data_IF_312694298757
#
_entry.id   IF_312694298757
#
_cell.length_a   1.000
_cell.length_b   1.000
_cell.length_c   1.000
_cell.angle_alpha   90.00
_cell.angle_beta   90.00
_cell.angle_gamma   90.00
#
_symmetry.space_group_name_H-M   'P 1'
#
loop_
_entity.id
_entity.type
_entity.pdbx_description
1 polymer ?
#
# COMPACT_ATOMS: atom_id res chain seq x y z
N UNK A 1 -8.44 43.11 -28.19
CA UNK A 1 -9.15 42.46 -27.92
C UNK A 1 -8.28 41.09 -27.24
N UNK A 2 -8.01 41.05 -25.54
CA UNK A 2 -7.16 40.23 -24.85
C UNK A 2 -7.81 39.31 -24.77
N UNK A 3 -7.36 38.03 -24.95
CA UNK A 3 -8.15 36.81 -24.36
C UNK A 3 -7.38 36.82 -23.22
N UNK A 4 -7.99 36.99 -22.52
CA UNK A 4 -8.44 36.09 -21.17
C UNK A 4 -7.85 34.33 -21.45
N UNK A 5 -6.59 34.25 -20.71
CA UNK A 5 -6.85 32.99 -20.36
C UNK A 5 -7.65 32.79 -19.36
N UNK A 6 -8.33 31.74 -19.51
CA UNK A 6 -8.83 31.46 -17.84
C UNK A 6 -7.49 30.55 -17.03
N UNK A 7 -7.16 31.49 -16.44
CA UNK A 7 -5.98 30.64 -15.14
C UNK A 7 -6.87 29.52 -14.44
N UNK A 8 -6.80 28.24 -14.75
CA UNK A 8 -7.43 26.96 -14.40
C UNK A 8 -8.13 27.59 -12.73
N UNK A 9 -8.90 27.55 -12.05
CA UNK A 9 -8.54 27.43 -10.64
C UNK A 9 -8.12 26.32 -9.98
N UNK A 10 -6.66 26.19 -9.95
CA UNK A 10 -6.09 25.13 -8.95
C UNK A 10 -6.86 25.41 -7.48
N UNK A 11 -7.81 25.09 -6.89
CA UNK A 11 -8.54 24.80 -6.31
C UNK A 11 -7.84 23.61 -5.07
N UNK A 12 -7.42 23.95 -3.69
CA UNK A 12 -6.99 22.70 -2.99
C UNK A 12 -8.61 22.18 -2.85
N UNK A 13 -9.09 21.09 -3.47
CA UNK A 13 -10.39 20.42 -3.37
C UNK A 13 -11.00 20.11 -1.60
N UNK A 14 -10.14 20.42 -0.33
CA UNK A 14 -9.78 20.29 0.58
C UNK A 14 -10.86 21.47 1.80
N UNK A 15 -12.14 21.79 1.01
CA UNK A 15 -12.95 22.99 1.56
C UNK A 15 -13.25 21.78 2.94
N UNK A 16 -13.54 22.55 4.09
CA UNK A 16 -13.75 22.02 5.36
C UNK A 16 -15.69 21.74 5.70
N UNK A 17 -16.29 21.15 5.40
CA UNK A 17 -17.42 20.97 5.04
C UNK A 17 -18.16 20.77 6.62
N UNK A 18 -17.19 21.13 7.74
CA UNK A 18 -18.33 21.67 9.29
C UNK A 18 -18.30 20.50 9.94
N UNK A 19 -17.97 19.09 9.36
CA UNK A 19 -18.64 17.63 9.75
C UNK A 19 -17.51 17.41 10.35
N UNK A 20 -17.27 17.92 11.47
CA UNK A 20 -16.54 17.31 12.76
C UNK A 20 -17.05 16.11 13.45
N UNK A 21 -18.04 15.59 13.28
CA UNK A 21 -18.40 14.33 14.44
C UNK A 21 -18.01 13.45 13.31
N UNK A 22 -18.35 12.85 12.33
CA UNK A 22 -17.73 12.07 11.24
C UNK A 22 -16.38 11.98 10.99
N UNK A 23 -15.60 13.15 11.26
CA UNK A 23 -14.19 13.15 11.43
C UNK A 23 -13.21 12.27 12.78
N UNK A 24 -14.65 12.71 13.67
CA UNK A 24 -13.73 12.01 14.43
C UNK A 24 -14.37 10.46 14.70
N UNK A 25 -15.79 9.91 14.44
CA UNK A 25 -16.68 8.93 14.39
C UNK A 25 -15.66 7.97 13.46
N UNK A 26 -14.77 8.52 12.17
CA UNK A 26 -14.01 7.42 11.40
C UNK A 26 -13.28 6.79 11.89
N UNK A 27 -12.18 7.48 12.79
CA UNK A 27 -10.96 6.94 13.68
C UNK A 27 -11.32 5.94 14.37
N UNK A 28 -12.30 6.17 15.13
CA UNK A 28 -12.80 4.11 15.93
C UNK A 28 -13.30 3.28 15.07
N UNK A 29 -14.28 3.74 14.10
CA UNK A 29 -14.68 3.01 13.03
C UNK A 29 -13.51 1.98 11.72
N UNK A 30 -12.73 2.91 11.42
CA UNK A 30 -11.32 2.43 10.56
C UNK A 30 -10.45 1.68 11.60
N UNK A 31 -10.28 2.25 12.99
CA UNK A 31 -9.96 1.39 13.71
C UNK A 31 -10.31 -0.26 14.00
N UNK A 32 -11.71 -0.48 14.74
CA UNK A 32 -12.22 -1.34 14.92
C UNK A 32 -11.97 -2.19 13.65
N UNK A 33 -12.37 -1.50 12.74
CA UNK A 33 -12.72 -2.13 11.01
C UNK A 33 -11.39 -3.14 10.68
N UNK A 34 -10.39 -2.05 10.43
CA UNK A 34 -8.70 -2.58 10.82
C UNK A 34 -8.27 -3.96 11.60
N UNK A 35 -8.75 -3.58 12.55
CA UNK A 35 -8.33 -4.96 13.96
C UNK A 35 -9.33 -5.98 13.37
N UNK A 36 -10.48 -5.99 13.06
CA UNK A 36 -11.15 -7.01 12.47
C UNK A 36 -10.73 -7.48 11.18
N UNK A 37 -10.25 -6.80 10.70
CA UNK A 37 -9.69 -7.19 9.07
C UNK A 37 -8.50 -7.80 9.05
N UNK A 38 -7.74 -7.72 9.68
CA UNK A 38 -5.86 -7.78 10.35
C UNK A 38 -6.15 -9.28 10.80
N UNK A 39 -7.20 -9.29 12.22
CA UNK A 39 -7.30 -10.12 12.97
C UNK A 39 -7.84 -11.38 12.50
N UNK A 40 -8.66 -11.25 11.92
CA UNK A 40 -9.48 -12.59 11.40
C UNK A 40 -8.65 -13.44 10.66
N UNK A 41 -7.99 -13.12 9.64
CA UNK A 41 -7.51 -13.99 8.76
C UNK A 41 -5.91 -14.84 9.75
N UNK A 42 -5.96 -14.17 11.00
CA UNK A 42 -4.50 -14.55 12.26
C UNK A 42 -5.29 -15.26 12.62
N UNK A 43 -6.79 -14.77 13.31
CA UNK A 43 -6.87 -15.90 14.41
C UNK A 43 -7.96 -16.85 14.12
N UNK A 44 -8.29 -17.03 12.93
CA UNK A 44 -9.15 -18.17 12.08
C UNK A 44 -7.39 -19.59 11.58
N UNK A 45 -6.25 -18.74 11.10
CA UNK A 45 -5.24 -19.21 11.21
C UNK A 45 -4.33 -19.75 12.88
N UNK A 46 -4.73 -19.61 13.42
CA UNK A 46 -4.24 -19.55 15.17
C UNK A 46 -4.88 -20.52 16.04
N UNK A 47 -6.87 -20.79 15.12
CA UNK A 47 -7.33 -21.45 16.22
C UNK A 47 -6.95 -22.81 16.20
N UNK A 48 -6.66 -23.89 17.36
CA UNK A 48 -6.46 -25.55 16.93
C UNK A 48 -7.54 -25.76 17.25
N UNK A 49 -8.62 -25.29 17.37
CA UNK A 49 -10.29 -25.62 17.96
C UNK A 49 -10.88 -25.47 16.73
N UNK A 50 -10.90 -24.86 15.53
CA UNK A 50 -11.58 -24.97 14.61
C UNK A 50 -10.49 -25.91 13.43
N UNK A 51 -10.78 -26.59 13.19
CA UNK A 51 -10.22 -27.26 12.27
C UNK A 51 -10.33 -26.22 10.68
N UNK A 52 -9.96 -25.16 10.81
CA UNK A 52 -10.39 -23.91 9.32
C UNK A 52 -9.28 -25.33 8.41
N UNK A 53 -10.37 -25.31 6.94
CA UNK A 53 -10.49 -25.98 5.90
C UNK A 53 -8.61 -25.08 5.09
N UNK A 54 -7.84 -25.86 4.87
CA UNK A 54 -6.56 -24.98 4.17
C UNK A 54 -7.45 -23.82 2.77
N UNK A 55 -8.16 -24.35 2.37
CA UNK A 55 -8.95 -23.77 1.32
C UNK A 55 -9.67 -21.96 2.02
N UNK A 56 -9.74 -22.04 2.97
CA UNK A 56 -10.27 -20.78 3.81
C UNK A 56 -9.32 -19.92 4.24
N UNK A 57 -7.96 -20.25 3.87
CA UNK A 57 -7.24 -19.70 4.76
C UNK A 57 -6.58 -19.47 3.22
N UNK A 58 -6.09 -20.75 2.14
CA UNK A 58 -5.73 -19.95 0.64
C UNK A 58 -6.63 -18.94 -0.31
N UNK A 59 -7.98 -18.84 -0.09
CA UNK A 59 -8.71 -17.89 -0.42
C UNK A 59 -8.86 -16.39 0.22
N UNK A 60 -8.57 -16.59 1.88
CA UNK A 60 -8.07 -15.31 2.45
C UNK A 60 -6.85 -14.78 2.20
N UNK A 61 -6.29 -15.23 2.19
CA UNK A 61 -4.84 -15.05 1.80
C UNK A 61 -4.83 -14.15 0.14
N UNK A 62 -5.19 -14.95 -1.08
CA UNK A 62 -5.56 -14.59 -2.46
C UNK A 62 -6.21 -13.20 -2.45
N UNK A 63 -7.45 -13.46 -1.83
CA UNK A 63 -8.41 -12.58 -1.72
C UNK A 63 -7.79 -10.99 -1.55
N UNK A 64 -7.19 -11.15 -0.22
CA UNK A 64 -6.23 -10.21 0.58
C UNK A 64 -5.19 -9.32 -0.67
N UNK A 65 -4.46 -10.27 -1.11
CA UNK A 65 -3.63 -9.70 -1.83
C UNK A 65 -4.23 -9.03 -3.51
N UNK A 66 -5.45 -9.75 -3.89
CA UNK A 66 -6.41 -9.30 -4.45
C UNK A 66 -6.78 -7.54 -4.68
N UNK A 67 -7.17 -7.29 -3.50
CA UNK A 67 -7.80 -6.14 -3.20
C UNK A 67 -6.67 -5.76 -2.93
N UNK A 68 -5.08 -5.66 -2.65
CA UNK A 68 -4.27 -4.78 -2.49
C UNK A 68 -3.94 -4.27 -4.17
N UNK A 69 -3.70 -4.83 -4.36
CA UNK A 69 -3.11 -4.80 -6.54
C UNK A 69 -4.91 -3.55 -6.70
N UNK A 70 -5.94 -4.58 -6.24
CA UNK A 70 -6.69 -3.26 -7.09
C UNK A 70 -6.76 -1.91 -6.73
N UNK A 71 -6.43 -1.83 -5.45
CA UNK A 71 -6.32 -0.21 -4.81
C UNK A 71 -5.17 0.30 -5.43
N UNK A 72 -4.26 -0.40 -5.82
CA UNK A 72 -2.83 0.07 -6.09
C UNK A 72 -2.85 0.92 -7.34
N UNK A 73 -3.96 0.36 -8.23
CA UNK A 73 -4.07 0.44 -9.73
C UNK A 73 -5.02 1.44 -9.85
N UNK A 74 -5.93 0.84 -9.52
CA UNK A 74 -7.51 1.86 -9.47
C UNK A 74 -7.51 3.00 -8.85
N UNK A 75 -6.79 2.77 -7.54
CA UNK A 75 -7.47 3.85 -7.03
C UNK A 75 -6.34 4.98 -6.11
N UNK A 76 -5.31 4.20 -6.54
CA UNK A 76 -3.78 5.56 -5.93
C UNK A 76 -3.06 5.62 -7.71
N UNK A 77 -3.05 4.43 -8.99
CA UNK A 77 -2.43 5.13 -10.25
C UNK A 77 -2.94 5.64 -11.07
N UNK A 78 -4.70 5.61 -10.91
CA UNK A 78 -5.39 6.19 -12.28
C UNK A 78 -5.24 7.63 -11.41
N UNK A 79 -5.89 8.26 -9.78
CA UNK A 79 -5.59 9.14 -9.55
C UNK A 79 -4.28 10.60 -9.58
N UNK A 80 -3.03 9.64 -9.38
CA UNK A 80 -2.14 9.52 -9.38
C UNK A 80 -1.78 10.69 -11.01
N UNK A 81 -1.86 9.67 -12.36
CA UNK A 81 -1.75 10.64 -13.31
C UNK A 81 -2.66 11.67 -13.67
N UNK A 82 -3.66 11.82 -13.44
CA UNK A 82 -4.00 12.81 -13.38
C UNK A 82 -4.32 13.81 -12.65
N UNK A 83 -3.74 13.80 -11.07
CA UNK A 83 -3.50 15.06 -10.48
C UNK A 83 -1.57 15.53 -11.04
N UNK A 84 -0.75 14.83 -11.37
CA UNK A 84 0.78 15.06 -12.33
C UNK A 84 0.74 15.06 -13.29
N UNK A 85 -0.78 15.43 -14.07
CA UNK A 85 -1.01 15.87 -15.71
C UNK A 85 -1.57 17.53 -15.70
N UNK A 86 -2.07 17.75 -14.37
CA UNK A 86 -2.85 18.59 -14.74
C UNK A 86 -2.33 19.95 -15.15
N UNK A 87 -3.23 20.97 -15.67
CA UNK A 87 -2.82 22.26 -15.95
C UNK A 87 -2.18 23.29 -15.11
N UNK A 88 -2.53 22.86 -13.40
CA UNK A 88 -1.52 23.72 -12.56
C UNK A 88 -0.47 23.59 -12.22
N UNK A 89 0.02 22.13 -12.49
CA UNK A 89 1.08 21.92 -12.50
C UNK A 89 1.91 22.69 -13.80
N UNK A 90 2.66 23.54 -13.89
CA UNK A 90 3.67 24.40 -14.79
C UNK A 90 5.03 23.81 -14.75
N UNK A 91 5.97 23.22 -15.98
CA UNK A 91 7.54 22.75 -15.15
C UNK A 91 7.77 21.54 -16.00
N UNK A 92 8.83 21.23 -15.91
CA UNK A 92 9.61 19.82 -16.38
C UNK A 92 8.71 18.52 -15.59
N UNK A 93 7.97 18.45 -14.68
CA UNK A 93 6.57 17.87 -13.98
C UNK A 93 6.00 17.16 -15.02
N UNK A 94 5.78 17.83 -15.58
CA UNK A 94 4.11 17.42 -16.72
C UNK A 94 4.91 16.87 -18.17
N UNK A 95 5.99 17.08 -18.95
CA UNK A 95 7.05 16.29 -19.65
C UNK A 95 7.53 15.57 -19.49
N UNK A 96 7.59 14.43 -18.56
CA UNK A 96 7.81 13.06 -18.58
C UNK A 96 6.61 12.14 -17.86
N UNK A 97 6.14 11.12 -18.15
CA UNK A 97 5.44 10.26 -17.32
C UNK A 97 6.15 10.04 -15.88
N UNK A 98 6.14 11.07 -15.00
CA UNK A 98 6.64 10.84 -13.70
C UNK A 98 6.13 9.78 -13.43
N UNK A 99 4.78 9.47 -13.10
CA UNK A 99 4.10 8.24 -12.55
C UNK A 99 4.55 6.64 -12.80
N UNK A 100 4.79 6.86 -13.94
CA UNK A 100 5.08 5.47 -14.19
C UNK A 100 6.41 5.05 -14.20
N UNK A 101 7.21 6.29 -14.16
CA UNK A 101 9.25 6.17 -13.57
C UNK A 101 8.73 6.09 -12.09
N UNK A 102 7.97 6.54 -11.32
CA UNK A 102 8.27 6.36 -10.01
C UNK A 102 7.85 4.68 -9.36
N UNK A 103 6.43 4.24 -10.56
CA UNK A 103 6.12 3.03 -9.80
C UNK A 103 7.39 1.67 -10.43
N UNK A 104 8.08 2.04 -11.42
CA UNK A 104 8.91 1.26 -11.64
C UNK A 104 10.48 1.23 -10.39
N UNK A 105 10.67 2.92 -10.23
CA UNK A 105 11.88 2.59 -9.48
C UNK A 105 11.31 2.26 -8.30
N UNK A 106 9.97 2.59 -8.00
CA UNK A 106 9.78 1.51 -6.15
C UNK A 106 9.61 0.14 -6.43
N UNK A 107 9.07 -0.64 -7.10
CA UNK A 107 9.43 -2.00 -7.79
C UNK A 107 10.94 -2.36 -8.18
N UNK A 108 11.80 -1.52 -8.32
CA UNK A 108 12.88 -1.71 -8.20
C UNK A 108 13.59 -1.92 -6.86
N UNK A 109 13.26 -0.99 -6.42
CA UNK A 109 14.31 -0.90 -4.99
C UNK A 109 13.07 -1.75 -4.29
N UNK A 110 12.06 -2.11 -4.46
CA UNK A 110 11.05 -3.13 -3.26
C UNK A 110 12.08 -4.61 -3.62
N UNK A 111 12.12 -5.05 -4.99
CA UNK A 111 13.04 -5.99 -5.67
C UNK A 111 14.31 -6.43 -4.71
N UNK A 112 14.86 -4.96 -4.87
CA UNK A 112 16.34 -4.88 -4.27
C UNK A 112 16.50 -4.66 -2.38
N UNK A 113 15.69 -4.72 -2.33
CA UNK A 113 15.49 -5.24 -0.51
C UNK A 113 15.55 -6.30 -0.19
N UNK A 114 14.37 -6.89 -1.47
CA UNK A 114 14.09 -8.32 -1.23
C UNK A 114 15.09 -9.26 -1.33
N UNK A 115 15.93 -8.87 -2.38
CA UNK A 115 17.78 -9.49 -2.75
C UNK A 115 18.38 -9.66 -1.53
N UNK A 116 18.56 -8.21 -0.95
CA UNK A 116 19.38 -7.91 0.50
C UNK A 116 19.15 -8.82 1.57
N UNK A 117 17.65 -8.64 2.05
CA UNK A 117 16.81 -9.89 2.89
C UNK A 117 17.45 -10.98 3.39
N UNK A 118 17.27 -11.90 1.45
CA UNK A 118 17.18 -13.11 1.33
C UNK A 118 19.05 -13.14 1.73
N UNK A 119 19.54 -12.44 0.97
CA UNK A 119 21.39 -12.74 1.23
C UNK A 119 21.72 -12.40 2.85
N UNK A 120 21.02 -11.53 3.70
CA UNK A 120 21.17 -11.48 4.99
C UNK A 120 20.96 -12.47 5.60
N UNK A 121 19.61 -13.13 5.43
CA UNK A 121 18.65 -13.97 6.65
C UNK A 121 19.75 -15.31 6.00
N UNK A 122 20.25 -15.79 4.93
CA UNK A 122 21.06 -17.09 4.70
C UNK A 122 22.36 -17.04 4.87
N UNK A 123 23.12 -15.58 5.70
CA UNK A 123 24.19 -15.71 6.53
C UNK A 123 23.50 -15.70 7.86
N UNK A 124 22.52 -15.27 8.42
CA UNK A 124 22.04 -15.86 9.61
C UNK A 124 21.89 -17.08 9.99
N UNK A 125 21.58 -18.16 9.20
CA UNK A 125 21.50 -19.65 9.03
C UNK A 125 22.62 -20.30 9.74
N UNK A 126 23.57 -19.81 9.04
CA UNK A 126 25.08 -20.37 8.98
C UNK A 126 25.41 -20.10 10.29
N UNK A 127 25.59 -19.39 11.56
CA UNK A 127 26.22 -19.29 12.38
C UNK A 127 25.27 -19.87 13.56
N UNK A 128 24.57 -20.34 13.36
CA UNK A 128 23.88 -21.54 14.81
C UNK A 128 24.10 -22.80 14.86
N UNK A 129 24.76 -23.61 14.10
CA UNK A 129 25.54 -24.53 14.32
C UNK A 129 26.78 -24.81 14.89
N UNK A 130 27.35 -24.89 15.92
CA UNK A 130 28.53 -24.71 16.65
C UNK A 130 28.78 -24.61 17.97
N UNK A 131 27.99 -25.08 18.39
CA UNK A 131 27.71 -26.02 19.67
C UNK A 131 26.90 -27.49 20.35
N UNK A 132 28.21 -27.83 20.90
CA UNK A 132 27.26 -29.06 21.35
C UNK A 132 27.32 -30.67 20.85
N UNK A 133 28.80 -31.18 20.92
CA UNK A 133 28.71 -32.98 20.97
C UNK A 133 30.35 -32.90 21.60
N UNK A 134 30.41 -33.18 22.78
CA UNK A 134 31.61 -34.25 23.17
C UNK A 134 31.60 -33.69 24.97
N UNK A 135 32.02 -34.87 25.67
CA UNK A 135 32.34 -36.35 25.51
C UNK A 135 32.02 -37.18 25.49
#
# INVERSE_FOLDING_TARGET
MSGLEEIPQCGNGNDYDGRMGLRISSIFVIGFGSMLGALFPVLAARSKSMRVPKSAFFVAKYFGSGVIIATAFIHLLAPAHEALTNECLTGPITEYSWVEGIVLMTIFMMFFIELMAMRFDFFGANKSHSHAHDP
#
